data_IF_605611466663
#
_entry.id   IF_605611466663
#
_cell.length_a   1.000
_cell.length_b   1.000
_cell.length_c   1.000
_cell.angle_alpha   90.00
_cell.angle_beta   90.00
_cell.angle_gamma   90.00
#
_symmetry.space_group_name_H-M   'P 1'
#
loop_
_entity.id
_entity.type
_entity.pdbx_description
1 polymer ?
#
# COMPACT_ATOMS: atom_id res chain seq x y z
N UNK A 1 4.08 -6.96 -12.43
CA UNK A 1 3.89 -6.90 -10.89
C UNK A 1 1.83 -6.27 -11.31
N UNK A 2 1.34 -5.81 -12.43
CA UNK A 2 0.06 -4.88 -12.68
C UNK A 2 -0.94 -6.33 -12.78
N UNK A 3 -0.51 -7.17 -13.65
CA UNK A 3 -1.05 -8.96 -13.70
C UNK A 3 -1.20 -8.79 -11.95
N UNK A 4 -0.19 -9.35 -11.53
CA UNK A 4 -0.74 -10.17 -9.75
C UNK A 4 -1.39 -8.95 -9.79
N UNK A 5 -1.75 -7.90 -9.46
CA UNK A 5 -2.59 -6.98 -8.86
C UNK A 5 -3.84 -6.68 -9.43
N UNK A 6 -3.81 -7.38 -10.67
CA UNK A 6 -5.30 -7.89 -11.26
C UNK A 6 -5.50 -9.28 -10.97
N UNK A 7 -4.76 -10.23 -10.60
CA UNK A 7 -5.56 -11.15 -10.63
C UNK A 7 -5.40 -11.37 -9.06
N UNK A 8 -5.00 -10.96 -7.89
CA UNK A 8 -5.58 -10.42 -6.39
C UNK A 8 -6.76 -9.47 -6.81
N UNK A 9 -7.13 -8.41 -7.25
CA UNK A 9 -8.48 -8.36 -7.86
C UNK A 9 -9.61 -8.78 -8.02
N UNK A 10 -9.33 -9.40 -9.07
CA UNK A 10 -10.36 -10.75 -9.45
C UNK A 10 -10.82 -11.78 -8.19
N UNK A 11 -9.40 -12.05 -7.64
CA UNK A 11 -9.83 -13.32 -6.89
C UNK A 11 -10.46 -12.44 -5.16
N UNK A 12 -10.12 -11.07 -5.33
CA UNK A 12 -11.19 -10.14 -4.04
C UNK A 12 -12.64 -10.36 -4.88
N UNK A 13 -12.73 -10.08 -6.06
CA UNK A 13 -14.19 -9.65 -6.85
C UNK A 13 -14.96 -11.26 -6.58
N UNK A 14 -14.29 -12.22 -6.48
CA UNK A 14 -14.84 -13.99 -6.85
C UNK A 14 -15.55 -14.33 -4.99
N UNK A 15 -15.21 -13.31 -4.01
CA UNK A 15 -14.52 -13.79 -2.72
C UNK A 15 -13.84 -15.20 -1.96
N UNK A 16 -12.69 -15.05 -2.95
CA UNK A 16 -11.80 -16.17 -2.58
C UNK A 16 -10.98 -15.54 -1.78
N UNK A 17 -9.85 -15.96 -1.70
CA UNK A 17 -8.52 -15.97 -0.48
C UNK A 17 -7.44 -15.75 -1.73
N UNK A 18 -7.32 -13.89 -1.79
CA UNK A 18 -6.68 -13.00 -1.94
C UNK A 18 -5.00 -13.39 -2.10
N UNK A 19 -5.26 -13.70 -0.80
CA UNK A 19 -4.03 -13.68 0.37
C UNK A 19 -2.69 -15.02 0.11
N UNK A 20 -3.84 -16.19 0.03
CA UNK A 20 -2.94 -17.40 0.79
C UNK A 20 -1.73 -17.73 -0.26
N UNK A 21 -1.42 -16.93 -1.45
CA UNK A 21 0.10 -17.70 -2.37
C UNK A 21 1.33 -16.40 -1.54
N UNK A 22 0.38 -15.44 -1.03
CA UNK A 22 1.63 -14.28 -0.11
C UNK A 22 1.55 -15.14 1.33
N UNK A 23 0.84 -15.79 1.92
CA UNK A 23 1.09 -16.57 3.03
C UNK A 23 2.19 -17.27 3.35
N UNK A 24 2.57 -18.15 2.28
CA UNK A 24 3.71 -19.65 2.18
C UNK A 24 5.20 -18.52 1.71
N UNK A 25 5.27 -17.29 1.57
CA UNK A 25 6.14 -16.74 0.98
C UNK A 25 6.19 -15.71 1.34
N UNK A 26 6.97 -15.56 2.77
CA UNK A 26 7.34 -14.14 3.50
C UNK A 26 8.36 -13.05 2.38
N UNK A 27 7.68 -12.17 2.50
CA UNK A 27 8.23 -10.88 1.81
C UNK A 27 8.09 -10.88 0.46
N UNK A 28 7.67 -11.82 -0.41
CA UNK A 28 7.12 -11.85 -1.88
C UNK A 28 6.21 -10.27 -2.30
N UNK A 29 4.91 -10.96 -0.98
CA UNK A 29 4.00 -9.16 -1.32
C UNK A 29 4.63 -7.77 -0.82
N UNK A 30 5.72 -7.74 0.48
CA UNK A 30 6.40 -6.27 0.25
C UNK A 30 6.99 -5.97 -0.79
N UNK A 31 7.86 -7.00 -2.10
CA UNK A 31 8.50 -6.34 -3.38
C UNK A 31 7.30 -6.20 -3.56
N UNK A 32 6.20 -7.07 -4.31
CA UNK A 32 5.75 -6.57 -5.15
C UNK A 32 4.60 -5.39 -4.65
N UNK A 33 4.31 -4.92 -3.62
CA UNK A 33 3.86 -3.47 -2.72
C UNK A 33 5.05 -2.71 -3.64
N UNK A 34 6.18 -2.83 -3.46
CA UNK A 34 6.96 -1.50 -3.95
C UNK A 34 7.05 -1.59 -5.34
N UNK A 35 7.22 -2.45 -6.13
CA UNK A 35 6.74 -2.58 -7.22
C UNK A 35 6.13 -1.68 -8.40
N UNK A 36 5.00 -2.01 -7.29
CA UNK A 36 3.63 -1.23 -7.56
C UNK A 36 3.76 0.04 -7.27
N UNK A 37 3.78 0.57 -6.26
CA UNK A 37 4.22 2.11 -5.58
C UNK A 37 4.89 2.72 -6.72
N UNK A 38 6.53 2.28 -6.72
CA UNK A 38 7.10 2.65 -7.94
C UNK A 38 6.89 2.56 -9.25
N UNK A 39 6.12 1.92 -9.96
CA UNK A 39 5.31 2.11 -11.06
C UNK A 39 4.09 3.37 -10.90
N UNK A 40 4.05 3.50 -9.96
CA UNK A 40 2.90 4.35 -9.87
C UNK A 40 3.04 6.08 -9.51
N UNK A 41 4.40 5.92 -9.54
CA UNK A 41 5.02 7.50 -9.05
C UNK A 41 4.69 8.14 -10.38
N UNK A 42 4.43 9.57 -9.92
CA UNK A 42 4.64 10.22 -11.42
C UNK A 42 6.21 10.32 -12.03
N UNK A 43 7.15 10.50 -11.12
CA UNK A 43 8.35 10.25 -12.35
C UNK A 43 9.12 8.76 -13.04
N UNK A 44 8.09 7.74 -12.93
CA UNK A 44 7.39 6.89 -13.50
C UNK A 44 7.34 6.74 -15.12
N UNK A 45 8.45 6.58 -15.68
CA UNK A 45 8.86 5.92 -17.60
C UNK A 45 8.71 4.71 -18.06
N UNK A 46 7.63 4.48 -18.92
CA UNK A 46 6.98 5.35 -18.94
C UNK A 46 5.62 5.82 -17.90
N UNK A 47 5.15 5.98 -17.70
CA UNK A 47 3.85 6.96 -16.31
C UNK A 47 2.82 5.81 -16.85
N UNK A 48 2.12 5.42 -15.90
CA UNK A 48 0.79 4.36 -16.25
C UNK A 48 -0.53 4.88 -16.82
N UNK A 49 -0.83 4.54 -17.03
CA UNK A 49 -2.35 5.03 -17.88
C UNK A 49 -3.33 5.40 -16.53
N UNK A 50 -4.29 6.05 -17.01
CA UNK A 50 -4.96 6.40 -15.67
C UNK A 50 -5.98 5.27 -15.20
N UNK A 51 -6.61 4.53 -16.46
CA UNK A 51 -7.32 2.90 -15.56
C UNK A 51 -6.22 2.35 -14.80
N UNK A 52 -4.73 1.92 -15.39
CA UNK A 52 -4.06 1.16 -14.22
C UNK A 52 -3.62 1.75 -12.80
N UNK A 53 -3.41 3.29 -13.22
CA UNK A 53 -3.10 3.72 -11.69
C UNK A 53 -4.85 3.60 -10.67
N UNK A 54 -6.15 3.43 -10.75
CA UNK A 54 -7.24 2.98 -11.05
C UNK A 54 -7.34 1.84 -10.19
N UNK A 55 -7.03 1.09 -10.63
CA UNK A 55 -6.09 -0.17 -10.54
C UNK A 55 -5.77 -0.79 -9.05
N UNK A 56 -4.38 0.27 -9.24
CA UNK A 56 -3.22 0.23 -7.99
C UNK A 56 -4.26 1.09 -6.68
N UNK A 57 -5.18 2.05 -7.19
CA UNK A 57 -5.62 2.42 -5.98
C UNK A 57 -6.43 1.46 -5.17
N UNK A 58 -7.72 0.66 -6.11
CA UNK A 58 -8.35 -0.25 -5.36
C UNK A 58 -7.66 -1.39 -5.28
N UNK A 59 -6.59 -1.91 -5.53
CA UNK A 59 -5.59 -2.65 -5.02
C UNK A 59 -4.92 -1.96 -3.51
N UNK A 60 -4.46 -1.03 -3.56
CA UNK A 60 -4.24 -0.35 -2.14
C UNK A 60 -5.21 -0.30 -1.01
N UNK A 61 -6.22 -0.26 -0.92
CA UNK A 61 -7.70 -0.02 -0.84
C UNK A 61 -8.27 -1.77 -0.11
N UNK A 62 -7.94 -2.61 -1.26
CA UNK A 62 -7.97 -4.11 -0.35
C UNK A 62 -6.75 -4.01 0.36
N UNK A 63 -5.36 -3.87 0.21
CA UNK A 63 -4.25 -3.81 0.98
C UNK A 63 -4.96 -3.79 2.39
N UNK A 64 -5.53 -2.42 2.65
CA UNK A 64 -5.73 -2.00 3.85
C UNK A 64 -6.98 -2.16 4.49
N UNK A 65 -7.83 -3.00 4.39
CA UNK A 65 -9.43 -3.57 3.93
C UNK A 65 -8.68 -5.34 4.50
N UNK A 66 -7.32 -5.15 4.10
CA UNK A 66 -7.10 -7.03 4.85
C UNK A 66 -6.10 -6.58 5.86
N UNK A 67 -5.76 -6.10 6.59
CA UNK A 67 -4.55 -5.94 7.96
C UNK A 67 -4.78 -6.86 8.33
N UNK A 68 -5.79 -7.82 9.09
CA UNK A 68 -6.15 -9.17 9.45
C UNK A 68 -4.81 -10.12 9.17
N UNK A 69 -4.47 -10.13 7.83
CA UNK A 69 -3.99 -11.23 7.16
C UNK A 69 -1.89 -10.41 7.55
N UNK A 70 -0.91 -10.97 8.32
CA UNK A 70 0.09 -10.72 8.76
C UNK A 70 0.82 -10.79 7.74
N UNK A 71 0.98 -10.94 6.63
CA UNK A 71 1.79 -10.79 5.46
C UNK A 71 1.85 -9.57 4.40
N UNK A 72 0.39 -8.77 4.83
CA UNK A 72 -0.01 -7.54 4.19
C UNK A 72 0.39 -6.45 5.14
N UNK A 73 -0.03 -6.96 6.61
CA UNK A 73 0.39 -6.24 7.50
C UNK A 73 1.08 -5.46 8.10
N UNK A 74 2.58 -6.00 7.95
CA UNK A 74 3.65 -5.25 7.80
C UNK A 74 4.28 -4.17 6.95
N UNK A 75 4.17 -4.79 5.83
CA UNK A 75 4.31 -3.71 4.64
C UNK A 75 3.61 -2.83 4.46
N UNK A 76 2.18 -3.12 4.77
CA UNK A 76 1.15 -1.82 4.40
C UNK A 76 1.42 -1.43 5.21
N UNK A 77 1.59 -1.34 6.38
CA UNK A 77 1.26 -0.18 7.60
C UNK A 77 2.61 0.96 7.53
N UNK A 78 3.76 0.45 6.60
CA UNK A 78 4.72 1.30 6.56
C UNK A 78 5.00 2.48 6.25
N UNK A 79 3.44 2.50 5.27
CA UNK A 79 3.05 3.11 4.91
C UNK A 79 1.65 4.20 4.65
N UNK A 80 1.55 3.99 6.27
CA UNK A 80 0.57 4.76 7.13
C UNK A 80 1.16 5.13 8.57
N UNK A 81 2.42 4.91 8.70
CA UNK A 81 3.52 4.95 10.18
C UNK A 81 3.54 6.72 10.47
N UNK A 82 3.77 6.46 11.57
CA UNK A 82 3.91 8.24 12.31
C UNK A 82 5.68 8.16 11.08
N UNK A 83 6.82 8.00 10.97
CA UNK A 83 7.79 8.23 9.97
C UNK A 83 7.62 9.13 8.92
N UNK A 84 6.06 8.56 8.41
CA UNK A 84 6.20 9.49 7.33
C UNK A 84 5.16 11.41 7.72
N UNK A 85 5.10 11.20 8.76
CA UNK A 85 5.26 13.16 9.05
C UNK A 85 6.46 13.69 8.62
N UNK A 86 7.81 13.10 8.43
CA UNK A 86 8.96 13.90 7.99
C UNK A 86 8.53 14.44 6.68
N UNK A 87 7.58 13.76 5.68
CA UNK A 87 7.38 14.77 4.54
C UNK A 87 5.93 15.97 4.71
N UNK A 88 5.49 15.77 6.09
CA UNK A 88 4.68 16.87 6.16
C UNK A 88 5.33 18.10 6.38
N UNK A 89 4.89 19.35 5.61
CA UNK A 89 5.25 20.52 5.81
C UNK A 89 5.80 20.75 7.68
N UNK A 90 6.71 21.63 8.21
CA UNK A 90 6.85 21.87 9.63
C UNK A 90 5.68 22.52 10.49
N UNK A 91 4.96 23.45 10.11
CA UNK A 91 4.14 24.06 10.65
C UNK A 91 2.99 23.27 10.74
N UNK A 92 2.77 22.25 9.80
CA UNK A 92 1.16 20.54 9.85
C UNK A 92 1.71 20.00 11.35
N UNK A 93 3.03 18.87 10.91
CA UNK A 93 3.86 18.36 12.43
C UNK A 93 3.59 18.89 13.02
N UNK A 94 4.25 19.80 13.66
CA UNK A 94 4.27 20.46 14.69
C UNK A 94 3.13 21.01 15.30
N UNK A 95 1.56 21.00 14.50
CA UNK A 95 0.86 21.45 14.94
C UNK A 95 0.02 20.01 15.39
N UNK A 96 0.23 18.80 14.76
CA UNK A 96 -0.19 17.78 15.30
C UNK A 96 0.54 17.09 16.25
N UNK A 97 1.83 17.28 16.29
CA UNK A 97 2.83 16.46 17.60
C UNK A 97 1.91 17.58 18.89
N UNK A 98 1.69 19.02 18.75
CA UNK A 98 1.08 19.78 20.11
C UNK A 98 -0.22 19.04 20.69
N UNK A 99 -0.86 18.70 19.30
CA UNK A 99 -2.41 18.17 19.79
C UNK A 99 -2.62 16.95 20.49
N UNK A 100 -0.88 16.09 20.05
CA UNK A 100 -1.15 14.80 20.90
C UNK A 100 0.53 14.49 21.09
N UNK A 101 0.43 15.25 22.39
CA UNK A 101 1.83 15.26 22.38
C UNK A 101 2.80 14.05 23.65
N UNK A 102 2.18 12.69 23.28
CA UNK A 102 2.11 11.56 23.26
C UNK A 102 2.85 11.05 22.35
N UNK A 103 2.90 11.70 21.12
CA UNK A 103 3.19 11.22 19.59
C UNK A 103 4.64 11.73 19.72
N UNK A 104 5.15 13.09 20.20
CA UNK A 104 6.31 13.86 20.57
C UNK A 104 7.74 12.92 20.96
#
# INVERSE_FOLDING_TARGET
ALSIVAIVLEKAREGVDSWAAFTQRTGEFGALLRCVLDASTPDASPPLPLPELARVCRFLTHCYASLEVESVRGPALRLVSLPLWTQLNERARGAQLRSAPQLA
#
